data_IF_552959222860
#
_entry.id   IF_552959222860
#
_cell.length_a   1.000
_cell.length_b   1.000
_cell.length_c   1.000
_cell.angle_alpha   90.00
_cell.angle_beta   90.00
_cell.angle_gamma   90.00
#
_symmetry.space_group_name_H-M   'P 1'
#
loop_
_entity.id
_entity.type
_entity.pdbx_description
1 polymer ?
#
# COMPACT_ATOMS: atom_id res chain seq x y z
N UNK A 1 15.48 2.54 -3.38
CA UNK A 1 16.05 1.83 -2.08
C UNK A 1 16.55 0.56 -2.57
N UNK A 2 18.06 0.26 -3.17
CA UNK A 2 18.35 -1.28 -3.39
C UNK A 2 18.05 -1.60 -2.27
N UNK A 3 18.62 -3.73 -2.79
CA UNK A 3 18.53 -4.68 -2.02
C UNK A 3 19.54 -4.20 -0.93
N UNK A 4 20.44 -4.30 -1.39
CA UNK A 4 21.90 -4.38 -0.22
C UNK A 4 21.89 -2.58 0.59
N UNK A 5 21.23 -1.70 0.24
CA UNK A 5 20.85 -0.94 1.25
C UNK A 5 19.82 -1.48 2.09
N UNK A 6 18.74 -1.75 1.36
CA UNK A 6 17.37 -2.62 2.06
C UNK A 6 18.20 -3.31 3.26
N UNK A 7 19.03 -4.46 3.27
CA UNK A 7 19.57 -5.03 3.92
C UNK A 7 20.32 -4.66 5.10
N UNK A 8 21.30 -3.84 4.91
CA UNK A 8 22.24 -2.68 5.59
C UNK A 8 21.63 -2.02 6.60
N UNK A 9 20.45 -1.41 6.18
CA UNK A 9 19.27 -0.56 7.35
C UNK A 9 18.71 -1.46 8.29
N UNK A 10 18.34 -2.76 7.82
CA UNK A 10 17.74 -3.52 8.53
C UNK A 10 18.54 -4.23 9.23
N UNK A 11 19.83 -4.79 9.02
CA UNK A 11 20.50 -5.22 9.88
C UNK A 11 21.20 -4.54 10.66
N UNK A 12 21.58 -2.83 10.71
CA UNK A 12 22.20 -1.45 11.84
C UNK A 12 20.70 -1.50 12.40
N UNK A 13 20.01 -2.04 12.53
CA UNK A 13 18.50 -1.83 13.41
C UNK A 13 17.77 -3.28 13.87
N UNK A 14 18.19 -4.27 13.96
CA UNK A 14 18.36 -5.54 14.38
C UNK A 14 16.71 -6.29 13.92
N UNK A 15 16.33 -5.72 12.46
CA UNK A 15 15.05 -5.84 11.77
C UNK A 15 15.66 -7.04 10.96
N UNK A 16 14.88 -7.54 11.06
CA UNK A 16 14.41 -8.96 9.66
C UNK A 16 12.64 -8.88 9.07
N UNK A 17 12.95 -9.02 7.97
CA UNK A 17 11.27 -9.20 7.38
C UNK A 17 10.64 -10.56 7.97
N UNK A 18 9.48 -10.39 8.44
CA UNK A 18 8.71 -10.79 8.98
C UNK A 18 7.23 -11.31 8.10
N UNK A 19 7.57 -12.74 7.99
CA UNK A 19 6.74 -13.77 7.21
C UNK A 19 5.23 -13.50 7.72
N UNK A 20 4.92 -13.23 8.78
CA UNK A 20 3.65 -13.29 9.61
C UNK A 20 3.20 -11.92 9.17
N UNK A 21 3.58 -11.23 8.57
CA UNK A 21 3.25 -10.09 8.08
C UNK A 21 3.33 -9.74 6.54
N UNK A 22 3.67 -11.01 5.73
CA UNK A 22 3.61 -11.25 4.28
C UNK A 22 4.85 -10.42 4.18
N UNK A 23 5.55 -9.51 4.60
CA UNK A 23 6.66 -8.28 4.43
C UNK A 23 7.98 -8.78 2.97
N UNK A 24 7.29 -8.21 1.98
CA UNK A 24 8.07 -8.54 0.48
C UNK A 24 8.13 -7.23 0.44
N UNK A 25 9.55 -6.53 -0.04
CA UNK A 25 9.97 -5.40 0.38
C UNK A 25 9.95 -5.06 -1.74
N UNK A 26 9.58 -3.91 -2.13
CA UNK A 26 9.69 -3.68 -3.65
C UNK A 26 11.11 -3.32 -3.82
N UNK A 27 12.02 -3.77 -4.24
CA UNK A 27 13.35 -3.29 -4.45
C UNK A 27 13.75 -2.39 -5.49
N UNK A 28 12.99 -2.54 -6.82
CA UNK A 28 13.01 -2.11 -8.03
C UNK A 28 12.95 -0.36 -7.68
N UNK A 29 14.20 0.28 -7.86
CA UNK A 29 14.00 1.82 -7.65
C UNK A 29 13.06 2.58 -9.24
N UNK A 30 13.54 2.11 -10.46
CA UNK A 30 12.74 2.52 -11.45
C UNK A 30 11.21 2.52 -11.45
N UNK A 31 10.88 0.94 -10.72
CA UNK A 31 9.44 1.11 -10.71
C UNK A 31 8.96 1.69 -9.49
N UNK A 32 9.36 1.96 -8.32
CA UNK A 32 8.95 2.63 -7.16
C UNK A 32 8.93 3.62 -7.30
N UNK A 33 9.88 4.59 -8.29
CA UNK A 33 9.63 6.08 -8.55
C UNK A 33 8.59 6.50 -9.75
N UNK A 34 8.04 5.21 -10.45
CA UNK A 34 6.71 6.02 -11.20
C UNK A 34 5.55 5.41 -10.39
N UNK A 35 5.74 4.71 -9.52
CA UNK A 35 3.90 4.32 -8.65
C UNK A 35 3.13 5.65 -8.54
N UNK A 36 4.21 6.61 -7.76
CA UNK A 36 3.18 7.53 -7.97
C UNK A 36 1.92 8.54 -8.93
N UNK A 37 2.92 8.30 -10.53
CA UNK A 37 2.57 9.02 -11.44
C UNK A 37 1.21 7.88 -11.91
N UNK A 38 2.02 6.51 -12.09
CA UNK A 38 0.65 5.63 -12.77
C UNK A 38 -0.57 5.61 -11.83
N UNK A 39 -0.11 6.13 -10.48
CA UNK A 39 -1.43 5.94 -9.40
C UNK A 39 -2.33 7.46 -9.25
N UNK A 40 -1.64 8.42 -10.29
CA UNK A 40 -2.13 10.19 -10.61
C UNK A 40 -2.16 11.03 -9.33
N UNK A 41 -1.02 10.40 -8.72
CA UNK A 41 -0.97 11.07 -7.13
C UNK A 41 -0.14 12.45 -7.99
N UNK A 42 -0.36 13.96 -7.77
CA UNK A 42 0.29 15.11 -7.71
C UNK A 42 0.44 15.82 -6.15
N UNK A 43 1.65 16.73 -6.47
CA UNK A 43 1.65 17.55 -5.21
C UNK A 43 0.58 18.16 -4.79
N UNK A 44 0.38 17.92 -3.21
CA UNK A 44 -0.64 18.24 -2.50
C UNK A 44 -1.85 17.16 -2.41
N UNK A 45 -1.87 16.30 -3.47
CA UNK A 45 -2.91 15.40 -2.99
C UNK A 45 -2.35 14.39 -1.41
N UNK A 46 -3.82 13.88 -1.18
CA UNK A 46 -3.69 13.02 -0.22
C UNK A 46 -3.93 11.80 -0.47
N UNK A 47 -3.05 10.83 0.99
CA UNK A 47 -2.65 9.25 0.24
C UNK A 47 -2.33 8.26 1.13
N UNK A 48 -3.18 7.53 1.93
CA UNK A 48 -3.29 6.53 2.71
C UNK A 48 -2.75 5.41 1.64
N UNK A 49 -1.26 5.21 2.79
CA UNK A 49 -0.14 3.79 2.35
C UNK A 49 -0.46 2.67 3.63
N UNK A 50 -0.78 1.61 3.23
CA UNK A 50 -0.87 0.41 4.15
C UNK A 50 0.46 -0.29 4.17
N UNK A 51 0.88 -0.53 5.38
CA UNK A 51 1.81 -1.47 5.64
C UNK A 51 3.53 -0.74 4.56
N UNK A 52 3.61 0.42 5.12
CA UNK A 52 4.66 1.11 4.35
C UNK A 52 5.89 0.33 4.30
N UNK A 53 6.52 -1.05 5.82
CA UNK A 53 7.71 -1.04 5.61
C UNK A 53 8.85 -0.90 5.84
N UNK A 54 9.52 -0.64 5.41
CA UNK A 54 10.62 0.39 5.06
C UNK A 54 10.97 1.58 4.47
N UNK A 55 9.79 2.07 4.17
CA UNK A 55 9.16 3.28 3.60
C UNK A 55 10.02 3.76 2.55
N UNK A 56 9.84 2.70 1.42
CA UNK A 56 10.49 2.80 -0.27
C UNK A 56 9.37 3.34 -0.50
N UNK A 57 8.24 3.01 -0.20
CA UNK A 57 6.86 4.00 -1.35
C UNK A 57 6.70 5.01 -0.87
N UNK A 58 6.48 5.16 0.51
CA UNK A 58 6.70 6.52 1.48
C UNK A 58 7.51 7.04 0.56
N UNK A 59 8.73 7.00 0.71
CA UNK A 59 9.99 8.42 0.00
C UNK A 59 9.28 8.63 -1.14
N UNK A 60 8.86 7.77 -2.38
CA UNK A 60 9.03 8.28 -3.57
C UNK A 60 6.80 8.89 -3.54
N UNK A 61 6.34 8.74 -2.42
CA UNK A 61 5.20 9.70 -2.32
C UNK A 61 5.42 10.93 -2.01
N UNK A 62 6.41 10.97 -1.17
CA UNK A 62 6.80 11.88 -0.36
C UNK A 62 7.82 13.26 -1.82
N UNK A 63 8.35 12.59 -2.34
CA UNK A 63 9.29 13.51 -3.03
C UNK A 63 8.17 14.22 -4.13
N UNK A 64 6.68 13.39 -4.59
CA UNK A 64 5.95 14.06 -5.39
C UNK A 64 5.43 14.96 -4.75
N UNK A 65 5.87 15.02 -3.32
CA UNK A 65 4.70 16.36 -2.70
C UNK A 65 3.28 16.08 -2.04
N UNK A 66 3.15 15.00 -2.32
CA UNK A 66 2.04 13.98 -1.38
C UNK A 66 1.85 14.37 0.08
N UNK A 67 0.59 14.38 0.61
CA UNK A 67 -0.02 14.33 2.24
C UNK A 67 0.29 13.14 2.61
N UNK A 68 1.37 12.11 3.05
CA UNK A 68 0.97 10.45 3.17
C UNK A 68 0.47 9.83 5.00
N UNK A 69 -0.45 9.58 4.98
CA UNK A 69 -0.77 8.69 5.87
C UNK A 69 -0.40 7.44 6.20
N UNK A 70 0.84 6.86 7.24
CA UNK A 70 0.98 5.20 6.44
C UNK A 70 0.79 4.83 7.99
N UNK A 71 0.01 3.64 7.38
CA UNK A 71 -0.27 2.63 8.62
C UNK A 71 0.71 1.09 8.49
N UNK A 72 1.74 1.48 9.46
CA UNK A 72 2.13 0.06 10.05
C UNK A 72 2.01 -0.68 11.21
N UNK A 73 1.92 -2.17 10.98
CA UNK A 73 1.57 -2.88 12.07
C UNK A 73 2.80 -3.66 13.01
N UNK A 74 3.95 -3.36 12.29
CA UNK A 74 4.98 -3.65 12.97
C UNK A 74 5.79 -2.57 14.08
N UNK A 75 5.96 -2.64 14.72
CA UNK A 75 6.51 -1.71 15.84
C UNK A 75 8.02 -1.42 15.27
N UNK A 76 8.76 -2.57 14.95
CA UNK A 76 10.16 -2.14 14.52
C UNK A 76 10.49 -1.72 13.39
N UNK A 77 9.48 -1.75 12.02
CA UNK A 77 9.40 -0.26 11.28
C UNK A 77 8.62 0.50 11.19
N UNK A 78 7.77 0.89 12.22
CA UNK A 78 6.98 1.76 12.65
C UNK A 78 8.20 2.84 13.38
N UNK A 79 9.42 2.27 14.21
CA UNK A 79 10.68 2.93 14.57
C UNK A 79 11.45 3.44 13.94
N UNK A 80 11.86 2.34 12.87
CA UNK A 80 12.40 3.16 11.25
C UNK A 80 11.64 3.89 10.95
N UNK A 81 10.66 4.26 10.52
CA UNK A 81 10.36 5.13 9.65
C UNK A 81 9.87 6.48 10.68
N UNK A 82 9.98 6.25 11.68
CA UNK A 82 9.65 7.84 12.67
C UNK A 82 11.20 8.38 12.79
N UNK A 83 12.05 7.18 12.35
CA UNK A 83 13.58 7.98 12.20
C UNK A 83 13.39 8.47 11.16
N UNK A 84 13.67 7.55 9.98
CA UNK A 84 13.72 7.95 8.52
C UNK A 84 13.15 8.81 7.86
N UNK A 85 11.60 9.25 8.75
CA UNK A 85 11.30 10.43 7.99
C UNK A 85 10.69 11.42 9.21
N UNK A 86 11.71 11.70 10.24
CA UNK A 86 11.69 12.70 11.34
C UNK A 86 11.18 13.98 10.97
N UNK A 87 11.37 14.41 9.91
CA UNK A 87 11.50 15.99 8.97
C UNK A 87 10.06 15.93 8.45
N UNK A 88 9.70 14.97 7.78
CA UNK A 88 8.13 15.21 7.53
C UNK A 88 7.30 14.68 8.26
N UNK A 89 7.05 14.05 9.33
CA UNK A 89 6.61 14.25 10.50
C UNK A 89 6.70 15.24 11.36
N UNK A 90 7.19 16.10 11.62
CA UNK A 90 7.65 17.14 11.88
C UNK A 90 6.99 18.31 11.03
N UNK A 91 6.41 18.13 10.23
CA UNK A 91 6.54 19.17 8.72
C UNK A 91 4.47 18.79 8.81
N UNK A 92 4.15 17.57 9.06
CA UNK A 92 2.56 16.68 9.29
C UNK A 92 2.76 16.65 7.45
N UNK A 93 3.77 16.00 6.62
CA UNK A 93 3.55 15.78 5.39
C UNK A 93 3.41 14.49 5.50
N UNK A 94 4.00 13.55 6.57
CA UNK A 94 3.73 12.29 6.76
C UNK A 94 2.99 12.53 8.32
N UNK A 95 1.83 11.61 8.16
CA UNK A 95 1.46 11.29 9.57
C UNK A 95 1.61 9.52 9.51
N UNK A 96 2.10 8.81 10.43
CA UNK A 96 2.08 7.55 10.90
C UNK A 96 1.19 7.04 12.37
N UNK A 97 0.47 6.02 11.66
CA UNK A 97 -0.30 5.09 12.48
C UNK A 97 0.52 4.00 12.83
N UNK A 98 0.74 3.70 14.18
CA UNK A 98 1.46 2.26 14.44
C UNK A 98 0.40 1.58 14.73
N UNK A 99 -0.36 0.61 14.00
CA UNK A 99 -1.30 -0.84 14.20
C UNK A 99 -1.94 -1.21 13.11
N UNK A 100 -2.60 -2.68 13.32
CA UNK A 100 -3.34 -2.92 12.19
C UNK A 100 -3.80 -1.84 11.32
N UNK A 101 -4.25 -1.75 10.32
CA UNK A 101 -4.87 -1.07 9.39
C UNK A 101 -6.47 -1.49 8.95
N UNK A 102 -6.89 -2.81 9.90
CA UNK A 102 -8.53 -3.50 9.57
C UNK A 102 -8.95 -2.81 10.74
N UNK A 103 -9.92 -2.24 11.28
CA UNK A 103 -10.49 -2.26 12.56
C UNK A 103 -11.53 -3.28 12.67
N UNK A 104 -12.56 -3.42 13.29
CA UNK A 104 -13.94 -4.45 13.95
C UNK A 104 -14.94 -4.21 13.28
N UNK A 105 -15.38 -5.21 13.09
CA UNK A 105 -17.47 -4.82 11.83
C UNK A 105 -16.78 -4.06 11.00
N UNK A 106 -16.12 -4.94 9.95
CA UNK A 106 -15.18 -4.92 8.53
C UNK A 106 -15.30 -2.94 8.48
N UNK A 107 -14.91 -2.01 9.22
CA UNK A 107 -14.50 -0.84 9.14
C UNK A 107 -12.94 -0.91 9.23
N UNK A 108 -12.21 0.04 9.16
CA UNK A 108 -10.92 0.29 9.35
C UNK A 108 -10.06 0.90 10.75
N UNK A 109 -9.28 0.69 10.65
CA UNK A 109 -8.40 1.22 12.25
C UNK A 109 -9.35 2.56 12.62
N UNK A 110 -10.07 2.95 13.75
CA UNK A 110 -10.59 3.92 14.17
C UNK A 110 -9.58 5.40 13.75
N UNK A 111 -8.43 4.88 14.09
CA UNK A 111 -7.40 6.24 14.31
C UNK A 111 -7.53 6.74 12.68
N UNK A 112 -7.53 5.58 11.53
CA UNK A 112 -7.62 5.84 10.04
C UNK A 112 -9.12 6.59 9.79
N UNK A 113 -10.26 6.37 10.32
CA UNK A 113 -11.46 6.36 10.24
C UNK A 113 -11.63 7.61 10.48
N UNK A 114 -11.48 8.56 11.55
CA UNK A 114 -11.06 9.50 12.22
C UNK A 114 -10.39 10.61 11.26
N UNK A 115 -8.99 10.49 10.72
CA UNK A 115 -8.71 10.78 10.11
C UNK A 115 -9.14 10.87 8.35
N UNK A 116 -9.96 10.19 8.27
CA UNK A 116 -10.92 10.11 6.67
C UNK A 116 -11.58 11.23 6.83
N UNK A 117 -12.45 11.03 7.81
CA UNK A 117 -13.46 11.88 7.89
C UNK A 117 -13.46 13.47 8.20
N UNK A 118 -12.04 13.63 8.31
CA UNK A 118 -11.52 15.03 8.60
C UNK A 118 -10.83 15.45 7.24
N UNK A 119 -10.55 14.82 6.38
CA UNK A 119 -10.68 15.11 4.71
C UNK A 119 -11.69 16.02 4.38
N UNK A 120 -11.53 17.76 3.63
CA UNK A 120 -11.72 18.11 2.09
C UNK A 120 -11.47 17.45 1.38
N UNK A 121 -11.24 16.47 0.58
CA UNK A 121 -11.08 15.54 -0.48
C UNK A 121 -10.74 14.55 -0.18
N UNK A 122 -11.47 13.27 -1.61
CA UNK A 122 -11.01 12.13 -1.21
C UNK A 122 -9.67 11.89 -1.22
N UNK A 123 -8.84 10.90 -0.72
CA UNK A 123 -7.95 10.71 -0.88
C UNK A 123 -7.49 9.58 -1.50
N UNK A 124 -6.14 9.56 -2.28
CA UNK A 124 -5.49 8.25 -2.74
C UNK A 124 -5.21 6.79 -2.18
N UNK A 125 -5.56 6.11 -2.35
CA UNK A 125 -5.10 4.78 -1.50
C UNK A 125 -3.96 3.97 -2.66
N UNK A 126 -2.24 4.08 -2.35
CA UNK A 126 -1.31 3.91 -2.65
C UNK A 126 -0.27 2.49 -1.57
N UNK A 127 -0.68 1.41 -2.45
CA UNK A 127 0.40 0.45 -1.19
C UNK A 127 0.60 -0.42 -1.85
N UNK A 128 1.78 -1.26 -1.25
CA UNK A 128 2.44 -2.70 -1.76
C UNK A 128 1.69 -3.31 -0.77
N UNK A 129 0.39 -3.87 -0.68
CA UNK A 129 -0.33 -4.38 0.00
C UNK A 129 0.01 -5.61 0.58
N UNK A 130 0.50 -6.07 2.22
CA UNK A 130 0.64 -7.53 2.53
C UNK A 130 -0.42 -8.36 1.63
N UNK A 131 -0.28 -9.56 1.45
CA UNK A 131 -1.21 -10.13 0.99
C UNK A 131 -2.00 -10.31 1.91
N UNK A 132 -1.81 -10.77 2.91
CA UNK A 132 -3.11 -11.10 4.00
C UNK A 132 -4.27 -10.68 4.24
N UNK A 133 -4.22 -9.17 4.14
CA UNK A 133 -4.85 -8.48 4.33
C UNK A 133 -5.60 -7.69 2.89
N UNK A 134 -4.87 -8.36 1.83
CA UNK A 134 -5.46 -8.09 0.49
C UNK A 134 -7.21 -7.82 0.54
N UNK A 135 -7.91 -8.74 0.58
CA UNK A 135 -9.13 -8.99 0.31
C UNK A 135 -10.19 -8.61 1.52
N UNK A 136 -9.08 -8.71 2.45
CA UNK A 136 -10.11 -7.68 4.10
C UNK A 136 -9.74 -6.32 3.45
N UNK A 137 -9.12 -5.69 3.27
CA UNK A 137 -9.00 -4.19 3.26
C UNK A 137 -9.69 -4.12 1.88
N UNK A 138 -9.63 -4.71 0.82
CA UNK A 138 -10.73 -4.12 -0.57
C UNK A 138 -11.89 -4.31 -0.40
N UNK A 139 -12.66 -5.35 0.54
CA UNK A 139 -14.10 -5.72 1.01
C UNK A 139 -14.50 -4.24 1.93
N UNK A 140 -13.22 -3.03 2.06
CA UNK A 140 -13.93 -2.39 3.08
C UNK A 140 -13.84 -0.95 2.54
N UNK A 141 -13.57 -0.94 0.80
CA UNK A 141 -13.42 0.34 -0.12
C UNK A 141 -14.74 0.88 -0.20
N UNK A 142 -15.96 -0.31 -0.88
CA UNK A 142 -17.15 0.16 -1.09
C UNK A 142 -17.97 1.21 -0.20
N UNK A 143 -17.99 2.06 -1.13
CA UNK A 143 -19.07 3.27 -0.57
C UNK A 143 -18.36 4.08 -0.05
N UNK A 144 -16.95 4.57 -0.13
CA UNK A 144 -15.82 5.68 0.72
C UNK A 144 -15.45 6.52 -0.37
N UNK A 145 -15.56 7.52 -0.18
CA UNK A 145 -14.93 9.07 -0.99
C UNK A 145 -13.37 8.29 -1.07
N UNK A 146 -13.12 8.07 -2.43
CA UNK A 146 -11.44 7.90 -2.55
C UNK A 146 -11.56 8.53 -4.20
N UNK A 147 -10.26 9.00 -4.28
CA UNK A 147 -9.73 9.61 -5.49
C UNK A 147 -9.25 8.48 -6.46
N UNK A 148 -8.84 7.74 -6.00
CA UNK A 148 -8.01 6.41 -6.70
C UNK A 148 -7.62 5.24 -5.86
N UNK A 149 -7.33 4.04 -6.40
CA UNK A 149 -6.74 3.22 -5.48
C UNK A 149 -5.96 2.41 -6.54
N UNK A 150 -4.63 2.49 -6.08
CA UNK A 150 -3.51 1.18 -6.95
C UNK A 150 -2.59 0.87 -5.60
N UNK A 151 -2.92 -0.86 -6.01
CA UNK A 151 -2.23 -1.89 -5.11
C UNK A 151 -1.46 -2.67 -5.70
N UNK A 152 -0.48 -3.42 -5.11
CA UNK A 152 0.54 -3.66 -5.88
C UNK A 152 -0.17 -5.48 -4.31
N UNK A 153 -0.69 -6.10 -5.51
CA UNK A 153 -1.23 -7.21 -4.56
C UNK A 153 -1.00 -8.76 -5.58
N UNK A 154 -1.18 -9.72 -4.96
CA UNK A 154 -0.99 -11.15 -5.79
C UNK A 154 -1.63 -11.00 -6.76
N UNK A 155 -1.12 -11.15 -8.07
CA UNK A 155 -1.25 -11.30 -9.32
C UNK A 155 -2.83 -12.58 -9.65
N UNK A 156 -3.07 -13.42 -8.71
CA UNK A 156 -4.24 -14.17 -8.36
C UNK A 156 -5.38 -13.10 -7.98
N UNK A 157 -5.61 -12.31 -7.34
CA UNK A 157 -5.93 -11.76 -6.44
C UNK A 157 -6.55 -9.91 -7.13
N UNK A 158 -5.36 -9.41 -8.52
CA UNK A 158 -5.91 -8.53 -8.68
C UNK A 158 -6.36 -8.69 -10.33
N UNK A 159 -6.05 -9.83 -10.95
CA UNK A 159 -6.72 -10.60 -11.65
C UNK A 159 -8.21 -10.71 -11.48
N UNK A 160 -8.55 -11.97 -10.27
CA UNK A 160 -9.88 -12.14 -9.38
C UNK A 160 -10.73 -10.42 -9.49
N UNK A 161 -10.16 -9.52 -9.27
CA UNK A 161 -10.78 -8.41 -8.93
C UNK A 161 -11.09 -7.53 -10.54
N UNK A 162 -9.88 -7.51 -11.07
CA UNK A 162 -9.89 -6.22 -12.08
C UNK A 162 -11.08 -6.74 -13.23
N UNK A 163 -12.11 -7.88 -13.02
CA UNK A 163 -13.32 -8.63 -14.14
C UNK A 163 -12.09 -9.46 -14.66
N UNK A 164 -13.56 -10.23 -15.31
CA UNK A 164 -13.45 -11.68 -15.88
C UNK A 164 -12.56 -11.90 -17.53
N UNK A 165 -11.68 -11.81 -17.38
CA UNK A 165 -11.04 -12.79 -18.76
C UNK A 165 -12.08 -14.09 -19.21
N UNK A 166 -12.07 -14.41 -20.01
CA UNK A 166 -12.82 -15.97 -20.12
C UNK A 166 -12.59 -17.04 -19.05
N UNK A 167 -11.51 -17.23 -18.02
CA UNK A 167 -10.95 -18.03 -17.36
C UNK A 167 -11.51 -17.77 -16.04
N UNK A 168 -11.76 -16.39 -15.45
CA UNK A 168 -11.99 -15.97 -14.23
C UNK A 168 -13.27 -16.23 -13.96
N UNK A 169 -13.94 -17.14 -12.37
CA UNK A 169 -14.77 -16.74 -11.79
C UNK A 169 -15.14 -15.45 -11.05
N UNK A 170 -16.06 -14.88 -11.28
CA UNK A 170 -16.60 -13.68 -10.30
C UNK A 170 -16.37 -14.40 -8.56
N UNK A 171 -15.85 -13.36 -8.10
CA UNK A 171 -15.74 -13.63 -6.59
C UNK A 171 -17.04 -12.54 -5.79
N UNK A 172 -17.63 -12.50 -4.59
CA UNK A 172 -18.63 -11.80 -4.08
C UNK A 172 -17.71 -10.20 -4.05
N UNK A 173 -16.60 -10.58 -3.76
CA UNK A 173 -15.97 -9.15 -3.85
C UNK A 173 -15.69 -8.38 -4.79
N UNK A 174 -15.49 -9.31 -6.02
CA UNK A 174 -15.00 -8.74 -7.23
C UNK A 174 -16.34 -8.33 -7.96
N UNK A 175 -17.37 -8.41 -8.01
CA UNK A 175 -18.92 -7.79 -8.20
C UNK A 175 -19.33 -6.68 -6.86
N UNK A 176 -18.72 -6.82 -6.13
CA UNK A 176 -18.85 -5.67 -4.69
C UNK A 176 -18.17 -4.44 -5.33
N UNK A 177 -16.85 -4.88 -5.75
CA UNK A 177 -16.12 -3.78 -6.10
C UNK A 177 -15.97 -3.33 -7.27
N UNK A 178 -16.79 -4.08 -8.33
CA UNK A 178 -17.45 -3.85 -9.76
C UNK A 178 -18.46 -2.67 -9.71
N UNK A 179 -18.71 -2.72 -8.45
CA UNK A 179 -20.55 -1.83 -8.57
C UNK A 179 -19.88 -0.38 -7.90
N UNK A 180 -18.51 -0.29 -7.29
CA UNK A 180 -18.47 1.05 -6.99
C UNK A 180 -17.44 1.31 -7.85
N UNK A 181 -16.71 0.49 -8.56
CA UNK A 181 -15.17 1.02 -9.17
C UNK A 181 -15.22 0.45 -10.38
N UNK A 182 -14.11 1.36 -11.24
CA UNK A 182 -14.01 0.94 -12.52
C UNK A 182 -12.35 0.14 -12.64
N UNK A 183 -12.61 -1.22 -11.95
CA UNK A 183 -11.60 -2.10 -11.78
C UNK A 183 -10.53 -2.77 -12.84
N UNK A 184 -9.62 -1.75 -13.08
CA UNK A 184 -8.29 -2.44 -13.84
C UNK A 184 -7.42 -3.27 -13.52
N UNK A 185 -6.91 -4.16 -14.25
CA UNK A 185 -5.47 -5.45 -13.62
C UNK A 185 -4.44 -4.28 -14.45
N UNK A 186 -3.30 -3.47 -13.90
CA UNK A 186 -2.11 -2.91 -13.76
C UNK A 186 -1.02 -4.07 -14.56
N UNK A 187 0.03 -3.16 -14.53
CA UNK A 187 1.69 -4.17 -14.58
C UNK A 187 1.97 -5.10 -14.28
N UNK A 188 2.14 -6.52 -14.39
CA UNK A 188 2.29 -7.69 -13.75
C UNK A 188 3.96 -7.22 -13.25
N UNK A 189 4.62 -7.92 -11.95
CA UNK A 189 5.62 -8.16 -11.58
C UNK A 189 5.68 -9.25 -10.88
N UNK A 190 7.19 -9.79 -11.87
CA UNK A 190 7.90 -10.91 -10.99
C UNK A 190 8.30 -10.85 -9.80
N UNK A 191 8.51 -12.13 -9.13
CA UNK A 191 9.27 -12.42 -7.66
C UNK A 191 10.78 -11.52 -7.44
N UNK A 192 11.20 -11.17 -8.56
CA UNK A 192 12.68 -11.05 -8.43
C UNK A 192 13.03 -9.50 -8.29
N UNK A 193 11.63 -8.90 -8.17
CA UNK A 193 11.16 -7.49 -7.98
C UNK A 193 11.51 -6.93 -6.69
N UNK A 194 11.22 -8.25 -5.78
CA UNK A 194 10.61 -8.01 -4.08
C UNK A 194 12.48 -8.90 -3.74
N UNK A 195 12.28 -8.41 -2.13
CA UNK A 195 12.85 -9.00 -1.13
C UNK A 195 11.97 -9.12 0.30
N UNK A 196 12.39 -10.05 0.78
CA UNK A 196 12.67 -11.80 0.31
C UNK A 196 11.65 -11.83 -1.08
N UNK A 197 11.97 -12.65 -1.57
CA UNK A 197 11.43 -13.17 -2.89
C UNK A 197 9.78 -13.71 -2.54
N UNK A 198 9.17 -13.68 -3.30
CA UNK A 198 8.02 -14.41 -2.78
C UNK A 198 7.93 -15.76 -3.72
N UNK A 199 7.08 -16.28 -3.80
CA UNK A 199 6.53 -17.77 -4.10
C UNK A 199 5.62 -17.33 -5.22
N UNK A 200 5.04 -16.57 -5.62
CA UNK A 200 4.58 -16.29 -6.58
C UNK A 200 4.39 -14.10 -7.35
N UNK A 201 3.82 -14.25 -8.83
CA UNK A 201 3.95 -13.20 -9.74
C UNK A 201 2.97 -12.10 -8.70
N UNK A 202 2.70 -10.76 -8.45
CA UNK A 202 2.47 -9.51 -8.04
C UNK A 202 2.09 -8.92 -9.43
N UNK A 203 0.63 -8.29 -9.16
CA UNK A 203 0.19 -7.04 -10.08
C UNK A 203 -0.22 -6.25 -9.48
N UNK A 204 -0.26 -4.90 -10.09
CA UNK A 204 -1.13 -3.65 -9.55
C UNK A 204 -2.79 -3.79 -9.93
N UNK A 205 -3.84 -3.57 -8.95
CA UNK A 205 -5.09 -3.16 -9.16
C UNK A 205 -5.00 -1.87 -9.18
N UNK A 206 -5.75 -1.03 -10.55
CA UNK A 206 -6.19 -0.31 -9.90
C UNK A 206 -7.90 0.04 -10.44
N UNK A 207 -8.56 0.80 -8.97
CA UNK A 207 -10.28 1.38 -9.02
C UNK A 207 -10.26 2.38 -9.08
#
# INVERSE_FOLDING_TARGET
>A
MKKNELRALLEARGLRPNSRFGQNFLIDEALLARIPDDAGVKAGDTVLEIGPGAGALTEELLKVDAKVLAVEIDHGFADLLRVRFASQLDSKQLTLIEGDALGKNEMLNPAVEEWWQQLDTAPYIVANLPYAISGPFLARLPGRDIAGVTLLLQKEVAEKVAGPSANVEWSSLSIRLSLSFDCKLGRRLPPEVFWPRPQIDSAFLQL
#
